data_IF_721240124974
#
_entry.id   IF_721240124974
#
_cell.length_a   1.000
_cell.length_b   1.000
_cell.length_c   1.000
_cell.angle_alpha   90.00
_cell.angle_beta   90.00
_cell.angle_gamma   90.00
#
_symmetry.space_group_name_H-M   'P 1'
#
loop_
_entity.id
_entity.type
_entity.pdbx_description
1 polymer ?
#
# COMPACT_ATOMS: atom_id res chain seq x y z
N UNK A 1 15.57 15.02 6.10
CA UNK A 1 14.97 15.78 5.08
C UNK A 1 15.12 14.30 4.07
N UNK A 2 14.17 14.40 4.02
CA UNK A 2 13.52 13.00 2.67
C UNK A 2 12.80 13.62 1.54
N UNK A 3 13.36 13.23 0.60
CA UNK A 3 12.79 14.12 -0.95
C UNK A 3 11.14 13.57 -0.91
N UNK A 4 10.33 15.11 -1.40
CA UNK A 4 9.16 15.42 -1.56
C UNK A 4 8.52 13.76 -2.43
N UNK A 5 7.03 13.11 -1.86
CA UNK A 5 6.46 12.07 -2.37
C UNK A 5 5.78 12.22 -3.68
N UNK A 6 5.39 11.23 -4.06
CA UNK A 6 4.89 11.35 -5.40
C UNK A 6 3.51 11.08 -5.08
N UNK A 7 2.81 12.32 -6.01
CA UNK A 7 1.18 11.48 -6.08
C UNK A 7 0.93 10.81 -7.48
N UNK A 8 0.06 9.78 -7.39
CA UNK A 8 -0.48 8.91 -7.98
C UNK A 8 -2.21 9.38 -8.29
N UNK A 9 -2.43 9.31 -9.69
CA UNK A 9 -4.13 9.45 -9.60
C UNK A 9 -4.42 8.91 -10.91
N UNK A 10 -5.44 8.18 -10.24
CA UNK A 10 -6.22 7.33 -11.94
C UNK A 10 -7.39 8.50 -11.93
N UNK A 11 -7.15 8.93 -13.71
CA UNK A 11 -7.88 9.60 -14.03
C UNK A 11 -8.44 9.39 -15.43
N UNK A 12 -9.37 9.26 -16.27
CA UNK A 12 -9.98 8.60 -17.32
C UNK A 12 -9.01 9.30 -18.75
N UNK A 13 -8.50 10.79 -18.36
CA UNK A 13 -7.67 11.30 -19.30
C UNK A 13 -7.19 12.37 -18.73
N UNK A 14 -5.51 11.98 -19.72
CA UNK A 14 -4.62 12.76 -19.48
C UNK A 14 -4.82 14.60 -19.74
N UNK A 15 -5.79 14.85 -19.18
CA UNK A 15 -6.11 16.79 -18.99
C UNK A 15 -6.05 17.14 -17.91
N UNK A 16 -6.58 18.43 -18.12
CA UNK A 16 -6.14 19.39 -16.46
C UNK A 16 -7.92 19.07 -15.80
N UNK A 17 -8.80 18.76 -17.20
CA UNK A 17 -10.04 18.48 -16.23
C UNK A 17 -10.53 17.41 -15.40
N UNK A 18 -9.84 16.10 -16.15
CA UNK A 18 -9.54 14.73 -15.74
C UNK A 18 -8.81 14.48 -14.60
N UNK A 19 -7.88 15.21 -14.08
CA UNK A 19 -7.32 15.05 -13.37
C UNK A 19 -7.75 15.64 -12.21
N UNK A 20 -8.25 17.04 -12.20
CA UNK A 20 -9.24 17.75 -11.03
C UNK A 20 -10.05 16.99 -10.66
N UNK A 21 -10.92 16.53 -11.16
CA UNK A 21 -12.25 15.52 -11.10
C UNK A 21 -11.70 14.08 -10.22
N UNK A 22 -10.01 13.70 -10.76
CA UNK A 22 -10.03 12.69 -9.74
C UNK A 22 -9.27 13.00 -8.67
N UNK A 23 -8.99 14.13 -8.56
CA UNK A 23 -8.56 14.56 -6.84
C UNK A 23 -9.67 15.19 -6.46
N UNK A 24 -11.33 15.60 -6.94
CA UNK A 24 -12.57 15.74 -6.18
C UNK A 24 -12.74 14.22 -5.79
N UNK A 25 -12.87 13.22 -6.61
CA UNK A 25 -13.10 12.10 -6.21
C UNK A 25 -12.08 11.18 -5.49
N UNK A 26 -10.76 12.17 -4.69
CA UNK A 26 -9.96 11.37 -4.06
C UNK A 26 -9.34 9.70 -4.61
N UNK A 27 -9.55 9.78 -5.92
CA UNK A 27 -8.90 8.70 -6.93
C UNK A 27 -7.26 8.77 -6.73
N UNK A 28 -7.02 8.72 -5.95
CA UNK A 28 -5.56 9.08 -5.93
C UNK A 28 -4.76 8.08 -4.41
N UNK A 29 -3.10 8.50 -4.29
CA UNK A 29 -2.66 7.46 -3.63
C UNK A 29 -0.93 8.49 -3.79
N UNK A 30 -0.74 8.49 -2.37
CA UNK A 30 0.97 9.04 -2.68
C UNK A 30 1.88 7.85 -2.10
N UNK A 31 2.90 8.07 -2.92
CA UNK A 31 4.44 7.44 -2.60
C UNK A 31 5.19 8.23 -1.68
N UNK A 32 6.29 7.78 -1.36
CA UNK A 32 7.16 8.65 -0.71
C UNK A 32 8.25 8.82 -1.23
N UNK A 33 8.42 8.61 -2.60
CA UNK A 33 9.47 8.47 -3.70
C UNK A 33 9.45 8.08 -5.23
N UNK A 34 9.15 6.43 -4.51
CA UNK A 34 8.77 5.46 -5.65
C UNK A 34 7.96 5.14 -6.42
N UNK A 35 7.79 4.73 -8.05
CA UNK A 35 6.73 5.41 -9.06
C UNK A 35 6.24 3.79 -8.57
N UNK A 36 5.25 3.24 -7.68
CA UNK A 36 4.86 2.50 -7.24
C UNK A 36 3.15 2.34 -7.66
N UNK A 37 2.92 1.33 -8.69
CA UNK A 37 1.63 1.44 -8.81
C UNK A 37 0.25 0.58 -8.10
N UNK A 38 -0.29 1.53 -7.73
CA UNK A 38 -1.37 1.14 -6.84
C UNK A 38 -3.12 1.07 -7.24
N UNK A 39 -3.33 -0.48 -7.06
CA UNK A 39 -5.15 -0.36 -7.71
C UNK A 39 -6.09 -0.71 -6.02
N UNK A 40 -6.55 -0.15 -5.39
CA UNK A 40 -7.73 -0.95 -4.24
C UNK A 40 -8.56 -0.55 -4.56
N UNK A 41 -9.75 -1.49 -4.54
CA UNK A 41 -11.38 -1.89 -4.64
C UNK A 41 -11.72 -2.31 -3.11
N UNK A 42 -13.14 -1.88 -2.72
CA UNK A 42 -13.62 -2.35 -1.80
C UNK A 42 -15.06 -2.88 -2.50
N UNK A 43 -15.56 -3.84 -1.88
CA UNK A 43 -16.52 -4.25 -2.60
C UNK A 43 -17.64 -4.88 -1.43
N UNK A 44 -18.29 -6.48 -2.02
CA UNK A 44 -18.92 -7.27 -1.33
C UNK A 44 -19.25 -8.66 -1.79
N UNK A 45 -18.80 -8.73 -3.14
CA UNK A 45 -18.52 -9.88 -3.40
C UNK A 45 -16.71 -10.15 -4.60
N UNK A 46 -15.98 -9.44 -4.14
CA UNK A 46 -14.98 -10.11 -4.79
C UNK A 46 -14.50 -11.61 -4.05
N UNK A 47 -13.65 -12.13 -5.47
CA UNK A 47 -13.07 -13.33 -5.32
C UNK A 47 -11.94 -13.81 -5.00
N UNK A 48 -11.52 -14.57 -4.51
CA UNK A 48 -9.59 -14.73 -4.32
C UNK A 48 -9.21 -14.50 -6.10
N UNK A 49 -10.08 -15.50 -6.95
CA UNK A 49 -9.81 -15.45 -8.96
C UNK A 49 -9.40 -14.15 -9.72
N UNK A 50 -10.12 -13.34 -8.67
CA UNK A 50 -10.46 -11.58 -9.45
C UNK A 50 -8.81 -11.33 -8.95
N UNK A 51 -7.86 -11.61 -8.08
CA UNK A 51 -6.91 -11.09 -7.90
C UNK A 51 -5.82 -12.05 -9.24
N UNK A 52 -6.21 -12.96 -9.84
CA UNK A 52 -5.13 -13.03 -10.80
C UNK A 52 -5.79 -13.02 -12.19
N UNK A 53 -6.72 -11.95 -12.11
CA UNK A 53 -6.88 -11.50 -13.71
C UNK A 53 -6.08 -10.11 -13.94
N UNK A 54 -6.36 -10.33 -15.30
CA UNK A 54 -5.22 -8.99 -16.17
C UNK A 54 -6.18 -7.98 -15.85
N UNK A 55 -7.79 -7.71 -16.07
CA UNK A 55 -8.14 -6.85 -16.13
C UNK A 55 -9.25 -6.22 -14.64
N UNK A 56 -8.06 -6.40 -13.47
CA UNK A 56 -8.05 -5.94 -12.12
C UNK A 56 -9.06 -5.12 -12.26
N UNK A 57 -8.58 -3.82 -12.94
CA UNK A 57 -9.56 -2.29 -13.02
C UNK A 57 -11.01 -2.56 -13.42
N UNK A 58 -11.20 -3.05 -14.63
CA UNK A 58 -12.46 -3.69 -15.02
C UNK A 58 -13.19 -3.98 -14.03
N UNK A 59 -12.71 -5.36 -13.31
CA UNK A 59 -13.51 -6.00 -11.79
C UNK A 59 -13.93 -5.15 -10.96
N UNK A 60 -12.79 -4.58 -10.57
CA UNK A 60 -12.77 -3.42 -9.61
C UNK A 60 -13.90 -2.13 -9.27
N UNK A 61 -14.01 -1.64 -10.85
CA UNK A 61 -14.93 -0.79 -11.06
C UNK A 61 -16.34 -1.20 -10.99
N UNK A 62 -16.67 -2.84 -11.92
CA UNK A 62 -17.93 -2.87 -11.70
C UNK A 62 -18.64 -3.51 -10.59
N UNK A 63 -17.78 -3.76 -9.90
CA UNK A 63 -18.33 -5.22 -8.73
C UNK A 63 -17.52 -4.12 -7.26
N UNK A 64 -17.38 -3.09 -7.29
CA UNK A 64 -17.07 -2.08 -6.52
C UNK A 64 -16.97 -0.99 -6.15
N UNK A 65 -16.59 0.24 -5.13
CA UNK A 65 -15.55 0.90 -4.92
C UNK A 65 -14.18 1.25 -5.01
N UNK A 66 -13.88 2.52 -5.44
CA UNK A 66 -12.37 2.61 -5.97
C UNK A 66 -12.08 3.49 -4.67
N UNK A 67 -10.80 3.89 -4.97
CA UNK A 67 -10.01 4.51 -3.13
C UNK A 67 -10.60 6.02 -3.47
N UNK A 68 -10.89 6.35 -2.54
CA UNK A 68 -11.55 7.73 -1.73
C UNK A 68 -12.78 7.19 -2.26
N UNK A 69 -13.71 6.46 -2.45
CA UNK A 69 -15.86 6.07 -2.25
C UNK A 69 -16.17 5.58 -0.86
N UNK A 70 -17.31 5.23 -0.69
CA UNK A 70 -17.86 4.75 0.43
C UNK A 70 -18.59 3.47 0.26
N UNK A 71 -18.08 2.66 1.05
CA UNK A 71 -18.74 1.44 1.10
C UNK A 71 -19.90 1.37 2.07
N UNK A 72 -21.39 1.57 1.46
CA UNK A 72 -23.00 1.54 2.38
C UNK A 72 -23.52 0.31 1.87
N UNK A 73 -24.48 0.37 3.16
CA UNK A 73 -25.62 -0.95 2.79
C UNK A 73 -24.84 -2.54 2.58
N UNK A 74 -24.08 -2.62 3.93
CA UNK A 74 -23.37 -3.74 4.45
C UNK A 74 -24.69 -5.26 3.87
N UNK A 75 -24.79 -5.97 3.10
CA UNK A 75 -25.03 -7.51 2.76
C UNK A 75 -25.55 -8.06 4.71
N UNK A 76 -26.11 -8.68 5.04
CA UNK A 76 -26.55 -9.07 5.89
C UNK A 76 -25.36 -10.35 6.17
N UNK A 77 -25.01 -9.57 6.87
CA UNK A 77 -23.46 -11.27 7.56
C UNK A 77 -22.49 -11.50 6.81
N UNK A 78 -22.28 -10.20 5.96
CA UNK A 78 -21.04 -10.01 4.99
C UNK A 78 -20.05 -9.04 5.06
N UNK A 79 -18.56 -9.00 5.59
CA UNK A 79 -18.27 -8.31 5.78
C UNK A 79 -17.35 -7.70 4.38
N UNK A 80 -16.42 -6.51 4.57
CA UNK A 80 -16.08 -6.20 3.02
C UNK A 80 -15.27 -6.54 2.58
N UNK A 81 -14.71 -6.98 1.33
CA UNK A 81 -13.74 -7.74 0.78
C UNK A 81 -13.01 -6.49 0.05
N UNK A 82 -11.27 -6.23 -0.42
CA UNK A 82 -10.77 -5.76 -0.71
C UNK A 82 -10.06 -6.27 -1.80
N UNK A 83 -10.52 -5.89 -3.13
CA UNK A 83 -9.39 -6.12 -4.22
C UNK A 83 -8.04 -5.24 -4.52
N UNK A 84 -7.31 -5.74 -4.27
CA UNK A 84 -5.61 -5.03 -4.25
C UNK A 84 -4.81 -6.00 -5.06
N UNK A 85 -4.02 -4.35 -5.97
CA UNK A 85 -2.89 -4.98 -7.24
C UNK A 85 -1.51 -3.59 -6.61
N UNK A 86 -0.71 -4.56 -6.43
CA UNK A 86 0.27 -3.20 -6.15
C UNK A 86 1.66 -3.98 -7.10
N UNK A 87 1.82 -2.74 -8.05
CA UNK A 87 3.11 -3.58 -8.83
C UNK A 87 4.24 -2.46 -8.66
N UNK A 88 5.80 -2.75 -8.52
CA UNK A 88 6.64 -2.05 -8.47
C UNK A 88 7.03 -1.02 -9.67
N UNK A 89 7.80 0.34 -9.68
CA UNK A 89 7.96 0.98 -10.47
C UNK A 89 9.26 0.15 -11.43
N UNK A 90 9.09 0.12 -13.24
CA UNK A 90 10.47 -0.04 -14.27
C UNK A 90 11.43 -0.75 -13.57
N UNK A 91 12.49 0.58 -12.87
CA UNK A 91 13.30 0.82 -12.10
C UNK A 91 13.56 0.98 -10.61
N UNK A 92 12.48 0.73 -9.93
CA UNK A 92 11.90 0.79 -8.33
C UNK A 92 12.87 -0.74 -7.97
N UNK A 93 12.72 -1.12 -6.47
CA UNK A 93 13.10 -2.01 -5.68
C UNK A 93 11.50 -3.04 -5.72
N UNK A 94 11.59 -4.19 -5.29
CA UNK A 94 10.92 -5.37 -5.43
C UNK A 94 9.68 -5.19 -4.36
N UNK A 95 8.71 -4.77 -3.92
CA UNK A 95 7.86 -5.21 -3.31
C UNK A 95 7.49 -6.15 -1.83
N UNK A 96 7.73 -5.95 -0.75
CA UNK A 96 8.01 -6.21 0.78
C UNK A 96 6.47 -7.08 0.79
N UNK A 97 5.71 -5.98 1.08
CA UNK A 97 4.64 -6.51 1.53
C UNK A 97 3.24 -5.35 1.16
N UNK A 98 2.33 -5.79 1.19
CA UNK A 98 0.62 -5.05 1.33
C UNK A 98 0.33 -4.99 2.32
N UNK A 99 -0.30 -3.96 3.18
CA UNK A 99 -1.32 -3.84 4.61
C UNK A 99 -2.28 -3.10 3.93
N UNK A 100 -3.23 -3.18 4.35
CA UNK A 100 -4.45 -2.72 4.85
C UNK A 100 -4.63 -1.91 6.53
N UNK A 101 -4.73 -0.40 6.42
CA UNK A 101 -5.09 0.07 8.03
C UNK A 101 -6.29 0.42 7.92
N UNK A 102 -6.78 -0.55 8.60
CA UNK A 102 -8.73 -0.27 9.24
C UNK A 102 -8.57 0.98 10.51
N UNK A 103 -9.12 1.42 10.12
CA UNK A 103 -9.72 2.62 11.41
C UNK A 103 -11.03 2.72 11.67
N UNK A 104 -11.80 2.30 12.58
CA UNK A 104 -13.06 3.00 13.09
C UNK A 104 -12.71 3.92 14.56
N UNK A 105 -14.59 3.84 14.71
CA UNK A 105 -15.08 4.44 16.09
C UNK A 105 -15.62 3.24 16.82
N UNK A 106 -14.86 3.34 18.01
CA UNK A 106 -15.18 2.27 19.16
C UNK A 106 -17.07 2.71 19.79
N UNK A 107 -17.05 1.80 20.57
CA UNK A 107 -18.75 2.14 20.91
C UNK A 107 -18.36 3.50 22.00
N UNK A 108 -17.61 3.30 22.48
CA UNK A 108 -17.08 5.10 23.30
C UNK A 108 -17.24 6.11 22.39
N UNK A 109 -17.16 6.06 21.26
CA UNK A 109 -16.73 7.04 20.26
C UNK A 109 -15.11 7.61 19.90
N UNK A 110 -14.26 6.84 21.06
CA UNK A 110 -12.59 6.50 20.47
C UNK A 110 -12.20 6.19 19.09
N UNK A 111 -11.00 6.90 18.52
CA UNK A 111 -10.64 5.84 17.10
C UNK A 111 -10.10 5.12 17.79
N UNK A 112 -10.04 3.80 16.91
CA UNK A 112 -9.38 2.81 16.78
C UNK A 112 -8.26 2.30 15.57
N UNK A 113 -7.46 1.80 15.77
CA UNK A 113 -6.46 1.69 14.53
C UNK A 113 -6.06 0.07 14.40
N UNK A 114 -6.01 -0.96 13.40
CA UNK A 114 -5.47 -2.11 13.17
C UNK A 114 -4.98 -2.22 11.79
N UNK A 115 -3.51 -2.60 12.04
CA UNK A 115 -2.89 -2.97 10.64
C UNK A 115 -2.97 -4.28 10.25
N UNK A 116 -3.23 -4.51 9.19
CA UNK A 116 -3.51 -6.30 8.66
C UNK A 116 -2.16 -6.29 7.41
N UNK A 117 -1.73 -7.48 7.61
CA UNK A 117 -0.40 -8.21 6.57
C UNK A 117 -1.20 -8.65 5.60
N UNK A 118 -1.62 -8.55 4.51
CA UNK A 118 -2.54 -8.92 3.68
C UNK A 118 -1.88 -9.96 2.11
N UNK A 119 -0.33 -9.04 2.43
CA UNK A 119 0.25 -10.12 0.76
C UNK A 119 1.89 -9.86 1.50
N UNK A 120 2.73 -10.74 1.09
CA UNK A 120 4.19 -10.47 1.57
C UNK A 120 4.97 -10.99 0.59
N UNK A 121 5.77 -10.54 -0.08
CA UNK A 121 7.04 -11.68 -0.57
C UNK A 121 7.62 -12.54 0.44
N UNK A 122 8.11 -13.51 -0.68
CA UNK A 122 9.18 -14.34 0.03
C UNK A 122 8.03 -15.71 1.11
N UNK A 123 8.66 -16.94 0.99
CA UNK A 123 8.14 -17.71 2.04
C UNK A 123 7.74 -17.56 3.97
N UNK A 124 7.96 -15.95 4.20
CA UNK A 124 7.80 -15.76 5.09
C UNK A 124 6.33 -15.63 5.47
N UNK A 125 6.20 -16.21 7.12
CA UNK A 125 5.25 -16.39 7.93
C UNK A 125 4.60 -15.57 8.72
N UNK A 126 2.82 -15.55 9.01
CA UNK A 126 2.74 -14.26 9.86
C UNK A 126 2.72 -15.10 10.98
N UNK A 127 2.76 -14.40 12.57
CA UNK A 127 2.69 -14.95 13.44
C UNK A 127 1.23 -14.85 13.93
N UNK A 128 1.04 -15.67 14.63
CA UNK A 128 -0.21 -15.86 15.67
C UNK A 128 -0.81 -14.40 16.34
N UNK A 129 -0.27 -13.26 16.21
CA UNK A 129 -0.10 -11.87 16.52
C UNK A 129 -0.42 -11.07 15.34
N UNK A 130 -0.32 -11.43 14.25
CA UNK A 130 -0.47 -10.67 12.84
C UNK A 130 0.88 -10.29 12.71
N UNK A 131 1.80 -9.91 13.30
CA UNK A 131 2.78 -9.57 12.55
C UNK A 131 4.14 -10.40 11.60
N UNK A 132 4.75 -9.75 11.13
CA UNK A 132 5.44 -10.53 9.94
C UNK A 132 7.00 -10.04 10.08
N UNK A 133 7.77 -11.07 9.94
CA UNK A 133 8.96 -10.86 9.92
C UNK A 133 9.74 -10.28 8.77
N UNK A 134 10.41 -9.39 9.55
CA UNK A 134 11.13 -8.06 8.18
C UNK A 134 11.63 -8.63 6.97
N UNK A 135 11.77 -8.61 5.97
CA UNK A 135 12.49 -8.97 5.06
C UNK A 135 13.52 -8.15 5.08
N UNK A 136 14.66 -9.08 4.59
CA UNK A 136 15.88 -8.55 3.99
C UNK A 136 16.41 -7.36 3.47
N UNK A 137 17.74 -7.32 4.05
CA UNK A 137 18.38 -6.18 2.74
C UNK A 137 19.65 -6.37 2.20
N UNK A 138 19.22 -6.00 1.14
CA UNK A 138 20.51 -5.93 -0.25
C UNK A 138 21.31 -5.04 -0.22
N UNK A 139 21.31 -3.87 0.50
CA UNK A 139 21.62 -2.62 0.03
C UNK A 139 23.70 -2.92 0.20
N UNK A 140 24.11 -2.51 -0.81
CA UNK A 140 25.91 -2.73 -0.44
C UNK A 140 25.90 -0.75 0.19
N UNK A 141 26.94 -1.27 1.71
CA UNK A 141 26.95 0.15 2.39
C UNK A 141 28.14 0.56 1.87
N UNK A 142 28.89 -0.20 1.21
CA UNK A 142 30.08 0.35 0.62
C UNK A 142 30.20 1.18 -1.14
N UNK A 143 28.86 0.63 -1.55
CA UNK A 143 28.32 1.05 -2.75
C UNK A 143 27.37 1.74 -3.02
N UNK A 144 26.51 1.82 -2.26
CA UNK A 144 24.97 2.53 -2.04
C UNK A 144 24.52 1.44 -3.21
N UNK A 145 24.55 0.19 -3.98
CA UNK A 145 24.09 -0.40 -4.57
C UNK A 145 23.14 -1.56 -3.93
N UNK A 146 21.93 -1.91 -4.73
CA UNK A 146 21.39 -3.10 -4.24
C UNK A 146 21.01 -3.94 -5.07
N UNK A 147 19.95 -5.48 -5.33
CA UNK A 147 19.69 -6.51 -5.86
C UNK A 147 18.20 -6.16 -5.77
N UNK A 148 17.63 -6.84 -6.91
CA UNK A 148 15.94 -7.52 -6.30
C UNK A 148 15.39 -8.44 -6.04
N UNK A 149 17.07 -9.60 -5.40
CA UNK A 149 17.02 -10.99 -5.61
C UNK A 149 16.14 -11.52 -4.26
N UNK A 150 15.81 -9.99 -3.38
CA UNK A 150 14.39 -10.32 -2.78
C UNK A 150 13.13 -9.57 -3.12
N UNK A 151 12.06 -9.78 -2.57
CA UNK A 151 11.25 -9.27 -2.65
C UNK A 151 9.90 -9.64 -4.10
N UNK A 152 8.98 -9.11 -4.10
CA UNK A 152 8.31 -9.83 -5.68
C UNK A 152 7.76 -8.40 -6.51
N UNK A 153 8.29 -8.46 -7.50
CA UNK A 153 7.91 -7.41 -8.61
C UNK A 153 6.33 -7.04 -8.39
N UNK A 154 5.40 -7.69 -8.10
CA UNK A 154 3.85 -7.69 -8.21
C UNK A 154 3.44 -8.23 -6.94
N UNK A 155 2.25 -7.37 -5.86
CA UNK A 155 1.57 -8.33 -4.74
C UNK A 155 0.24 -7.85 -5.54
N UNK A 156 -0.97 -9.04 -5.45
CA UNK A 156 -2.21 -9.12 -5.87
C UNK A 156 -2.90 -10.30 -4.89
N UNK A 157 -4.12 -9.62 -4.67
CA UNK A 157 -5.01 -10.42 -3.20
C UNK A 157 -6.06 -9.83 -3.19
N UNK A 158 -7.37 -11.39 -2.95
CA UNK A 158 -8.58 -10.63 -2.26
C UNK A 158 -8.63 -10.47 -0.67
N UNK A 159 -8.58 -9.63 -0.03
CA UNK A 159 -8.58 -9.52 1.86
C UNK A 159 -9.98 -9.08 1.99
N UNK A 160 -10.65 -10.39 3.19
CA UNK A 160 -12.19 -9.66 3.79
C UNK A 160 -11.23 -9.67 5.18
N UNK A 161 -11.98 -8.45 5.69
CA UNK A 161 -12.05 -7.90 6.62
C UNK A 161 -12.43 -8.95 8.19
N UNK A 162 -11.87 -9.37 8.53
CA UNK A 162 -12.35 -11.08 9.94
C UNK A 162 -13.09 -10.46 11.15
N UNK A 163 -12.90 -9.05 11.67
CA UNK A 163 -13.36 -8.23 12.64
C UNK A 163 -14.35 -7.52 12.35
N UNK A 164 -14.92 -7.43 11.28
CA UNK A 164 -16.26 -6.34 10.58
C UNK A 164 -17.64 -5.53 11.37
N UNK A 165 -17.42 -4.66 11.94
CA UNK A 165 -18.52 -4.22 12.61
C UNK A 165 -19.67 -3.52 11.60
N UNK A 166 -20.47 -4.21 11.51
CA UNK A 166 -21.60 -3.60 10.14
C UNK A 166 -22.19 -1.84 10.95
N UNK A 167 -21.90 -1.93 12.01
CA UNK A 167 -22.39 -0.54 12.65
C UNK A 167 -21.55 0.06 12.96
N UNK A 168 -20.08 -0.03 13.10
CA UNK A 168 -19.27 0.99 12.98
C UNK A 168 -18.78 1.46 11.90
N UNK A 169 -19.01 3.29 12.41
CA UNK A 169 -17.85 3.73 11.01
C UNK A 169 -16.61 3.17 11.13
N UNK A 170 -16.13 3.28 9.50
CA UNK A 170 -14.63 2.58 9.72
C UNK A 170 -14.06 3.28 8.03
N UNK A 171 -13.19 3.18 8.46
CA UNK A 171 -12.07 3.48 6.99
C UNK A 171 -11.15 2.76 6.63
N UNK A 172 -10.55 2.25 5.33
CA UNK A 172 -9.63 1.19 5.21
C UNK A 172 -8.61 1.99 3.98
N UNK A 173 -7.04 2.10 4.39
CA UNK A 173 -6.17 2.81 3.48
C UNK A 173 -5.20 1.60 3.23
N UNK A 174 -4.80 1.69 2.01
CA UNK A 174 -3.91 0.14 1.85
C UNK A 174 -2.31 1.02 2.01
N UNK A 175 -1.36 0.10 2.26
CA UNK A 175 -0.04 0.50 2.60
C UNK A 175 1.03 -0.57 2.39
N UNK A 176 1.35 -0.13 0.60
CA UNK A 176 2.66 -1.06 0.18
C UNK A 176 4.28 -0.56 0.62
N UNK A 177 4.90 -1.79 0.87
CA UNK A 177 5.71 -1.32 1.28
C UNK A 177 7.04 -1.92 0.37
N UNK A 178 8.08 -1.43 -0.36
CA UNK A 178 9.10 -2.22 -0.69
C UNK A 178 10.16 -2.54 -0.23
N UNK A 179 11.43 -3.24 -0.48
CA UNK A 179 12.07 -4.14 -0.13
C UNK A 179 13.15 -2.42 0.62
N UNK A 180 14.31 -2.45 1.46
CA UNK A 180 14.96 -2.00 1.97
C UNK A 180 16.07 -0.99 0.37
N UNK A 181 15.81 -0.20 0.81
CA UNK A 181 17.04 0.81 -0.49
C UNK A 181 17.93 1.59 0.62
N UNK A 182 19.11 2.29 -0.58
CA UNK A 182 20.23 3.53 0.22
C UNK A 182 19.22 4.47 0.24
N UNK A 183 18.98 4.83 1.35
CA UNK A 183 19.09 6.19 1.75
C UNK A 183 19.68 7.47 1.01
N UNK A 184 19.69 8.37 0.94
CA UNK A 184 19.97 9.90 0.41
C UNK A 184 21.55 10.21 1.08
N UNK A 185 21.65 9.82 2.38
CA UNK A 185 22.65 9.95 3.65
C UNK A 185 23.55 9.32 3.19
N UNK A 186 23.32 7.81 2.55
CA UNK A 186 24.39 6.88 2.65
C UNK A 186 25.37 6.95 0.91
N UNK A 187 24.58 7.66 0.21
CA UNK A 187 24.95 8.12 -0.93
C UNK A 187 25.85 9.30 -0.88
N UNK A 188 25.18 10.16 0.27
CA UNK A 188 26.46 11.63 0.62
C UNK A 188 27.59 11.13 1.77
N UNK A 189 27.73 10.01 2.27
CA UNK A 189 28.31 9.68 3.33
C UNK A 189 29.57 8.86 2.01
N UNK A 190 29.35 8.10 1.27
CA UNK A 190 29.95 7.46 0.12
C UNK A 190 31.24 8.42 -0.41
N UNK A 191 30.36 9.55 -1.11
CA UNK A 191 30.68 10.69 -2.16
C UNK A 191 31.63 11.89 -0.98
N UNK A 192 31.41 12.00 0.47
CA UNK A 192 32.69 12.26 0.88
C UNK A 192 33.55 12.02 1.57
N UNK A 193 33.70 10.10 1.11
CA UNK A 193 34.91 9.25 2.21
C UNK A 193 34.59 8.81 3.50
N UNK A 194 33.13 9.45 4.07
CA UNK A 194 32.91 9.38 5.22
C UNK A 194 32.41 8.42 5.65
N UNK A 195 32.44 7.39 7.03
CA UNK A 195 31.54 6.92 7.93
C UNK A 195 30.06 7.28 7.94
N UNK A 196 29.43 5.88 7.06
CA UNK A 196 27.40 6.48 7.66
C UNK A 196 27.34 6.49 8.61
N UNK A 197 27.71 5.71 9.58
CA UNK A 197 27.28 6.60 10.78
C UNK A 197 27.78 7.74 11.28
N UNK A 198 29.02 8.26 10.48
CA UNK A 198 28.91 10.24 11.36
C UNK A 198 27.74 10.93 10.68
N UNK A 199 26.89 10.40 9.57
CA UNK A 199 25.83 11.16 9.25
C UNK A 199 24.46 11.32 9.93
N UNK A 200 24.79 10.37 10.71
CA UNK A 200 23.62 10.29 12.31
C UNK A 200 22.10 9.73 11.85
N UNK A 201 22.44 8.92 10.70
CA UNK A 201 21.11 8.76 9.77
C UNK A 201 20.86 7.17 9.29
N UNK A 202 20.29 6.29 9.72
CA UNK A 202 19.96 4.97 9.06
C UNK A 202 20.30 5.62 7.61
N UNK A 203 21.24 4.53 7.23
CA UNK A 203 21.82 4.02 5.78
C UNK A 203 20.98 3.78 4.82
N UNK A 204 19.81 3.03 5.20
CA UNK A 204 18.77 2.27 4.13
C UNK A 204 17.11 2.68 4.76
N UNK A 205 16.68 2.95 3.95
CA UNK A 205 15.17 3.59 4.16
C UNK A 205 14.34 2.28 3.53
N UNK A 206 12.75 2.54 3.85
CA UNK A 206 12.15 1.20 3.27
C UNK A 206 11.01 2.35 2.89
N UNK A 207 10.81 2.80 1.49
CA UNK A 207 9.93 3.57 1.17
C UNK A 207 8.16 2.57 1.00
N UNK A 208 7.44 3.59 0.59
CA UNK A 208 6.20 2.71 0.65
C UNK A 208 5.12 3.86 -0.29
N UNK A 209 4.07 3.25 -0.59
CA UNK A 209 2.84 3.62 -1.19
C UNK A 209 1.50 3.86 -0.27
N UNK A 210 0.61 5.19 -0.01
CA UNK A 210 -0.48 4.87 0.82
C UNK A 210 -1.62 5.03 0.16
N UNK A 211 -2.81 4.82 0.20
CA UNK A 211 -4.27 5.30 -1.07
C UNK A 211 -4.26 6.20 -0.08
N UNK A 212 -5.34 6.85 -0.88
CA UNK A 212 -6.54 7.53 -0.07
C UNK A 212 -7.57 6.54 0.33
N UNK A 213 -8.53 6.50 1.70
CA UNK A 213 -9.48 5.77 1.79
C UNK A 213 -10.52 5.54 1.52
N UNK A 214 -10.75 3.83 1.27
CA UNK A 214 -12.08 3.61 1.08
C UNK A 214 -12.84 3.29 2.71
N UNK A 215 -14.17 4.48 2.55
CA UNK A 215 -15.03 4.98 3.79
C UNK A 215 -15.70 3.41 3.71
N UNK A 216 -16.28 3.37 5.03
CA UNK A 216 -17.53 2.06 4.97
C UNK A 216 -18.45 3.04 6.08
N UNK A 217 -19.66 3.36 5.66
CA UNK A 217 -20.19 4.14 6.20
C UNK A 217 -21.86 3.40 6.56
N UNK A 218 -22.28 2.77 7.98
CA UNK A 218 -23.61 1.90 7.96
C UNK A 218 -25.03 2.81 7.12
#
# INVERSE_FOLDING_TARGET
>A
MSAAGLAGIWAEANDRRALFQAFQRKEVYASTGPRIRVRFFGGWGFSDDDAAKKDIAQIGYANGVPIGGDLTQAPEGKAPQVLVYAIKGPRGANLDRVQVVKGWLGEDGAAEEKVYNIAWSDDRKLDDDGSLTPVGNTVDLATGAYTNDIGDAQLSVVWQDPEFDPSARAFYYLRVLQIPTPRHTLYDAIALGMDPEETGHPSTIQERAYSSPIWYTP
#
